data_IF_591273112798
#
_entry.id   IF_591273112798
#
_cell.length_a   1.000
_cell.length_b   1.000
_cell.length_c   1.000
_cell.angle_alpha   90.00
_cell.angle_beta   90.00
_cell.angle_gamma   90.00
#
_symmetry.space_group_name_H-M   'P 1'
#
loop_
_entity.id
_entity.type
_entity.pdbx_description
1 polymer ?
#
# COMPACT_ATOMS: atom_id res chain seq x y z
N UNK A 1 -30.69 -13.05 -9.24
CA UNK A 1 -30.72 -13.43 -11.06
C UNK A 1 -29.48 -13.59 -11.35
N UNK A 2 -28.83 -14.44 -12.20
CA UNK A 2 -27.79 -14.40 -12.42
C UNK A 2 -27.62 -14.46 -13.94
N UNK A 3 -26.78 -14.09 -14.57
CA UNK A 3 -26.92 -13.81 -16.12
C UNK A 3 -27.86 -13.61 -16.63
N UNK A 4 -28.78 -12.97 -15.90
CA UNK A 4 -30.53 -12.44 -16.53
C UNK A 4 -31.18 -13.95 -16.26
N UNK A 5 -30.80 -14.89 -15.55
CA UNK A 5 -31.82 -15.75 -15.48
C UNK A 5 -32.22 -16.35 -13.76
N UNK A 6 -33.17 -16.30 -12.99
CA UNK A 6 -33.57 -16.65 -12.14
C UNK A 6 -33.10 -18.03 -11.84
N UNK A 7 -32.22 -18.39 -10.61
CA UNK A 7 -31.79 -19.68 -10.77
C UNK A 7 -31.97 -19.88 -8.58
N UNK A 8 -32.44 -20.45 -8.32
CA UNK A 8 -32.51 -21.27 -7.08
C UNK A 8 -30.70 -20.90 -6.02
N UNK A 9 -30.30 -20.23 -5.38
CA UNK A 9 -29.18 -20.44 -4.83
C UNK A 9 -29.21 -20.22 -2.86
N UNK A 10 -28.72 -21.10 -2.07
CA UNK A 10 -28.33 -20.51 -0.87
C UNK A 10 -27.28 -19.34 -0.79
N UNK A 11 -27.70 -18.40 0.06
CA UNK A 11 -26.64 -17.24 0.29
C UNK A 11 -25.79 -17.39 1.36
N UNK A 12 -24.88 -17.21 1.32
CA UNK A 12 -23.78 -17.71 2.35
C UNK A 12 -22.86 -16.66 2.75
N UNK A 13 -23.10 -15.80 4.05
CA UNK A 13 -22.40 -14.79 4.17
C UNK A 13 -20.84 -15.90 5.22
N UNK A 14 -19.82 -14.90 4.39
CA UNK A 14 -18.32 -15.44 5.07
C UNK A 14 -18.23 -14.17 5.94
N UNK A 15 -17.43 -14.45 7.09
CA UNK A 15 -16.91 -12.68 7.49
C UNK A 15 -14.98 -13.27 7.79
N UNK A 16 -14.49 -12.33 6.83
CA UNK A 16 -13.36 -12.87 6.42
C UNK A 16 -12.39 -11.34 6.23
N UNK A 17 -11.43 -11.70 7.41
CA UNK A 17 -10.75 -10.59 7.99
C UNK A 17 -11.41 -9.02 8.44
N UNK A 18 -12.49 -9.18 9.05
CA UNK A 18 -13.40 -8.19 9.43
C UNK A 18 -13.92 -7.49 8.14
N UNK A 19 -14.03 -8.06 7.48
CA UNK A 19 -15.43 -7.85 6.23
C UNK A 19 -16.01 -9.09 5.71
N UNK A 20 -17.20 -8.58 5.47
CA UNK A 20 -18.31 -9.27 5.76
C UNK A 20 -18.02 -9.62 3.92
N UNK A 21 -18.11 -10.81 3.22
CA UNK A 21 -18.20 -11.44 2.10
C UNK A 21 -19.68 -12.26 1.78
N UNK A 22 -20.37 -12.37 0.64
CA UNK A 22 -21.85 -12.75 0.78
C UNK A 22 -21.55 -13.98 -0.84
N UNK A 23 -22.13 -15.22 -0.92
CA UNK A 23 -21.85 -15.81 -1.94
C UNK A 23 -22.78 -16.42 -1.83
N UNK A 24 -23.45 -16.91 -3.28
CA UNK A 24 -24.81 -17.31 -3.67
C UNK A 24 -24.39 -18.81 -4.59
N UNK A 25 -24.62 -19.72 -3.47
CA UNK A 25 -24.18 -21.35 -4.22
C UNK A 25 -25.11 -21.96 -4.67
N UNK A 26 -25.45 -22.22 -5.93
CA UNK A 26 -26.49 -23.26 -6.35
C UNK A 26 -26.58 -24.48 -6.04
N UNK A 27 -27.62 -25.14 -6.22
CA UNK A 27 -28.04 -26.74 -6.07
C UNK A 27 -27.10 -27.78 -6.40
N UNK A 28 -25.68 -27.14 -7.31
CA UNK A 28 -24.78 -28.34 -7.89
C UNK A 28 -23.69 -28.04 -6.90
N UNK A 29 -23.90 -26.61 -5.72
CA UNK A 29 -22.55 -26.38 -4.75
C UNK A 29 -21.64 -25.56 -5.84
N UNK A 30 -21.45 -24.99 -7.34
CA UNK A 30 -20.94 -23.98 -7.33
C UNK A 30 -21.86 -22.80 -7.36
N UNK A 31 -20.46 -21.80 -7.35
CA UNK A 31 -20.51 -20.45 -6.80
C UNK A 31 -21.11 -19.66 -8.01
N UNK A 32 -22.43 -19.24 -8.07
CA UNK A 32 -23.32 -18.24 -9.22
C UNK A 32 -22.76 -17.03 -9.25
N UNK A 33 -22.52 -16.25 -7.72
CA UNK A 33 -22.74 -15.23 -7.31
C UNK A 33 -21.59 -14.82 -6.17
N UNK A 34 -20.66 -14.12 -6.32
CA UNK A 34 -20.50 -13.15 -5.16
C UNK A 34 -19.92 -11.64 -4.95
N UNK A 35 -20.72 -11.27 -3.99
CA UNK A 35 -20.11 -10.04 -3.55
C UNK A 35 -19.35 -9.74 -2.21
N UNK A 36 -17.78 -9.00 -2.81
CA UNK A 36 -16.92 -9.39 -2.44
C UNK A 36 -16.66 -7.45 -1.50
N UNK A 37 -15.51 -7.38 -0.90
CA UNK A 37 -15.09 -5.60 -0.92
C UNK A 37 -15.41 -5.06 -1.92
N UNK A 38 -15.55 -3.54 -1.60
CA UNK A 38 -15.88 -2.27 -2.17
C UNK A 38 -16.89 -2.46 -3.21
N UNK A 39 -17.57 -3.52 -2.90
CA UNK A 39 -18.96 -3.81 -3.97
C UNK A 39 -18.56 -4.19 -5.33
N UNK A 40 -17.29 -5.20 -5.08
CA UNK A 40 -17.51 -5.95 -6.76
C UNK A 40 -18.18 -6.90 -6.41
N UNK A 41 -18.50 -7.38 -7.54
CA UNK A 41 -19.32 -8.61 -7.73
C UNK A 41 -18.99 -9.80 -8.62
N UNK A 42 -18.71 -10.71 -8.61
CA UNK A 42 -18.52 -11.67 -9.26
C UNK A 42 -19.56 -12.67 -9.54
N UNK A 43 -19.73 -12.78 -10.72
CA UNK A 43 -21.07 -13.62 -11.60
C UNK A 43 -20.09 -14.81 -12.10
N UNK A 44 -21.20 -15.78 -12.13
CA UNK A 44 -20.47 -17.42 -12.93
C UNK A 44 -20.99 -16.75 -14.39
N UNK A 45 -20.51 -16.89 -15.56
CA UNK A 45 -20.55 -16.71 -16.96
C UNK A 45 -20.11 -17.51 -17.51
N UNK A 46 -20.63 -17.65 -19.40
CA UNK A 46 -19.92 -18.45 -19.96
C UNK A 46 -18.68 -17.89 -20.35
N UNK A 47 -17.93 -18.80 -20.88
CA UNK A 47 -16.36 -18.40 -21.40
C UNK A 47 -16.83 -16.97 -22.98
N UNK A 48 -18.11 -17.35 -23.63
CA UNK A 48 -17.88 -16.74 -24.24
C UNK A 48 -18.28 -15.19 -24.02
N UNK A 49 -19.20 -14.86 -22.77
CA UNK A 49 -19.51 -13.80 -22.34
C UNK A 49 -18.41 -13.26 -21.12
N UNK A 50 -17.75 -14.05 -20.82
CA UNK A 50 -16.28 -13.34 -19.82
C UNK A 50 -15.64 -12.77 -20.90
N UNK A 51 -15.20 -13.63 -22.06
CA UNK A 51 -14.68 -12.39 -23.59
C UNK A 51 -14.91 -11.37 -24.28
N UNK A 52 -16.62 -11.66 -24.52
CA UNK A 52 -17.23 -10.36 -24.91
C UNK A 52 -17.01 -8.94 -23.97
N UNK A 53 -17.23 -9.50 -22.53
CA UNK A 53 -17.18 -8.61 -21.11
C UNK A 53 -15.87 -8.10 -21.49
N UNK A 54 -14.62 -8.54 -21.60
CA UNK A 54 -13.28 -8.60 -21.17
C UNK A 54 -12.84 -7.56 -22.41
N UNK A 55 -14.01 -7.81 -24.22
CA UNK A 55 -13.50 -6.95 -24.90
C UNK A 55 -14.35 -5.49 -24.87
N UNK A 56 -15.08 -5.75 -24.01
CA UNK A 56 -16.21 -4.68 -23.83
C UNK A 56 -15.85 -3.27 -22.36
N UNK A 57 -15.02 -4.36 -21.91
CA UNK A 57 -14.66 -3.42 -20.66
C UNK A 57 -13.85 -2.56 -20.39
N UNK A 58 -14.34 -1.40 -20.95
CA UNK A 58 -13.36 0.03 -20.98
C UNK A 58 -13.20 -0.45 -19.37
N UNK A 59 -11.45 -0.11 -19.55
CA UNK A 59 -11.11 -0.11 -17.64
C UNK A 59 -11.54 0.68 -16.88
N UNK A 60 -12.45 0.48 -16.65
CA UNK A 60 -13.14 0.91 -15.32
C UNK A 60 -11.57 0.56 -13.77
N UNK A 61 -11.23 1.36 -14.01
CA UNK A 61 -9.68 1.63 -13.03
C UNK A 61 -10.50 0.92 -11.54
N UNK A 62 -10.22 -0.16 -10.73
CA UNK A 62 -10.69 -0.39 -9.63
C UNK A 62 -10.01 1.23 -8.55
N UNK A 63 -8.96 1.41 -8.82
CA UNK A 63 -7.91 2.24 -8.21
C UNK A 63 -9.08 3.64 -8.03
N UNK A 64 -9.78 3.56 -9.23
CA UNK A 64 -10.20 4.91 -9.65
C UNK A 64 -11.79 5.21 -8.67
N UNK A 65 -12.18 3.89 -8.59
CA UNK A 65 -13.49 3.51 -8.19
C UNK A 65 -13.43 3.72 -6.77
N UNK A 66 -12.49 3.41 -6.13
CA UNK A 66 -11.69 3.08 -4.53
C UNK A 66 -10.99 4.33 -4.43
N UNK A 67 -10.87 5.95 -5.29
CA UNK A 67 -10.76 6.97 -4.97
C UNK A 67 -11.11 7.54 -3.95
N UNK A 68 -10.90 8.77 -3.55
CA UNK A 68 -11.46 9.53 -2.57
C UNK A 68 -11.35 10.95 -2.91
N UNK A 69 -12.30 11.77 -3.65
CA UNK A 69 -12.32 12.88 -4.18
C UNK A 69 -12.16 14.37 -3.55
N UNK A 70 -11.04 14.43 -3.53
CA UNK A 70 -10.10 16.07 -2.78
C UNK A 70 -11.08 17.26 -2.71
N UNK A 71 -11.61 17.61 -1.64
CA UNK A 71 -12.24 18.94 -1.44
C UNK A 71 -11.92 20.15 -2.26
N UNK A 72 -10.50 20.44 -2.27
CA UNK A 72 -9.48 21.15 -3.03
C UNK A 72 -8.64 20.33 -3.60
N UNK A 73 -7.90 21.23 -4.26
CA UNK A 73 -6.68 20.76 -5.32
C UNK A 73 -5.74 20.93 -4.23
N UNK A 74 -4.28 20.51 -4.49
CA UNK A 74 -2.91 20.78 -3.77
C UNK A 74 -1.99 20.26 -4.40
N UNK A 75 -1.71 22.37 -4.80
CA UNK A 75 -0.52 22.48 -5.66
C UNK A 75 1.06 21.92 -5.08
N UNK A 76 1.32 21.50 -6.36
CA UNK A 76 3.14 21.10 -5.85
C UNK A 76 2.73 20.21 -4.31
N UNK A 77 2.31 19.08 -4.78
CA UNK A 77 2.09 18.40 -3.18
C UNK A 77 3.66 17.97 -2.93
N UNK A 78 4.93 17.78 -3.68
CA UNK A 78 5.75 17.43 -3.60
C UNK A 78 7.44 18.41 -2.88
N UNK A 79 6.75 19.91 -2.59
CA UNK A 79 7.15 20.72 -1.90
C UNK A 79 6.49 21.59 -0.33
N UNK A 80 5.22 20.71 -0.51
CA UNK A 80 4.48 21.11 0.91
C UNK A 80 5.81 20.78 2.10
N UNK A 81 5.66 21.25 3.02
CA UNK A 81 6.20 21.18 4.43
C UNK A 81 5.34 20.29 5.50
N UNK A 82 4.15 20.65 5.43
CA UNK A 82 2.85 20.11 6.16
C UNK A 82 1.72 20.05 5.58
N UNK A 83 1.07 19.23 5.98
CA UNK A 83 -0.66 19.06 5.74
C UNK A 83 -1.78 18.76 6.71
N UNK A 84 -2.73 19.25 6.90
CA UNK A 84 -3.72 18.77 7.90
C UNK A 84 -5.00 18.87 7.46
N UNK A 85 -5.32 17.55 7.63
CA UNK A 85 -6.78 17.15 7.08
C UNK A 85 -7.90 16.61 8.29
N UNK A 86 -9.13 17.20 7.83
CA UNK A 86 -10.12 16.57 8.95
C UNK A 86 -10.23 14.93 8.43
N UNK A 87 -9.98 14.02 8.74
CA UNK A 87 -11.02 12.65 8.78
C UNK A 87 -12.63 12.84 9.41
N UNK A 88 -12.89 12.48 8.29
CA UNK A 88 -14.50 12.00 8.53
C UNK A 88 -14.72 10.30 8.20
N UNK A 89 -15.10 9.64 9.29
CA UNK A 89 -15.41 7.80 9.19
C UNK A 89 -16.13 7.65 9.33
N UNK A 90 -16.82 7.09 7.99
CA UNK A 90 -18.47 6.62 7.38
C UNK A 90 -18.64 5.10 8.11
N UNK A 91 -19.19 4.80 9.34
CA UNK A 91 -19.27 3.64 9.84
C UNK A 91 -18.37 2.61 9.66
N UNK A 92 -16.66 3.25 9.65
CA UNK A 92 -15.48 2.20 9.97
C UNK A 92 -15.89 1.18 11.57
N UNK A 93 -16.05 -0.48 11.35
CA UNK A 93 -15.85 -0.86 12.71
C UNK A 93 -14.09 -0.72 12.68
N UNK A 94 -14.19 -0.53 14.25
CA UNK A 94 -13.19 0.20 15.02
C UNK A 94 -11.92 -1.18 14.49
N UNK A 95 -11.17 -0.93 13.69
CA UNK A 95 -9.82 -1.10 12.62
C UNK A 95 -8.97 -0.19 13.67
N UNK A 96 -8.00 -0.52 13.91
CA UNK A 96 -6.89 -0.33 15.23
C UNK A 96 -5.94 0.70 13.83
N UNK A 97 -6.38 1.51 13.41
CA UNK A 97 -5.64 2.36 12.27
C UNK A 97 -4.50 3.07 13.17
N UNK A 98 -3.54 2.82 12.41
CA UNK A 98 -2.08 3.70 12.99
C UNK A 98 -1.53 4.95 12.47
N UNK A 99 -2.75 5.95 13.32
CA UNK A 99 -2.32 7.40 12.66
C UNK A 99 -1.96 8.25 13.15
N UNK A 100 -1.50 7.90 14.25
CA UNK A 100 -0.46 8.78 15.69
C UNK A 100 1.02 8.09 15.02
N UNK A 101 1.78 9.17 15.63
CA UNK A 101 3.16 8.51 15.63
C UNK A 101 4.07 8.50 14.25
N UNK A 102 5.51 9.42 14.43
CA UNK A 102 6.60 9.63 13.60
C UNK A 102 5.96 10.68 13.41
N UNK A 103 5.75 11.27 11.31
CA UNK A 103 5.33 12.57 10.78
C UNK A 103 4.05 12.75 10.76
N UNK A 104 3.16 11.45 11.11
CA UNK A 104 2.00 11.68 11.76
C UNK A 104 1.16 12.44 13.01
N UNK A 105 0.33 13.35 13.44
CA UNK A 105 0.21 13.11 14.67
C UNK A 105 -1.92 13.84 14.55
N UNK A 106 -2.32 13.22 15.60
CA UNK A 106 -3.48 13.13 14.94
C UNK A 106 -4.04 13.57 17.01
N UNK A 107 -4.95 14.40 16.08
CA UNK A 107 -5.74 15.47 17.91
C UNK A 107 -7.70 15.66 17.28
N UNK A 108 -8.07 14.83 18.25
CA UNK A 108 -9.63 14.48 17.67
C UNK A 108 -9.66 13.76 16.25
N UNK A 109 -10.66 14.40 15.26
CA UNK A 109 -10.47 14.26 13.75
C UNK A 109 -9.53 14.78 13.15
N UNK A 110 -8.82 15.92 13.48
CA UNK A 110 -7.20 16.49 12.48
C UNK A 110 -6.28 15.71 12.86
N UNK A 111 -5.73 15.24 10.93
CA UNK A 111 -4.36 14.49 11.61
C UNK A 111 -3.61 15.87 10.94
N UNK A 112 -2.36 15.82 11.23
CA UNK A 112 -1.38 16.51 10.73
C UNK A 112 -0.39 15.65 10.57
N UNK A 113 0.27 16.05 9.51
CA UNK A 113 1.08 15.71 8.37
C UNK A 113 2.74 15.89 8.24
N UNK A 114 3.69 16.19 8.76
CA UNK A 114 5.19 16.71 8.68
C UNK A 114 6.01 16.03 7.84
N UNK A 115 6.95 17.19 6.81
CA UNK A 115 7.54 16.25 5.93
C UNK A 115 8.79 15.91 7.18
N UNK A 116 9.37 14.77 7.15
CA UNK A 116 10.59 14.66 7.33
C UNK A 116 11.85 15.18 6.91
N UNK A 117 12.76 15.29 8.17
CA UNK A 117 14.58 15.86 7.34
C UNK A 117 15.30 14.68 7.32
N UNK A 118 16.08 14.69 5.87
CA UNK A 118 17.05 13.67 6.20
C UNK A 118 18.59 14.29 6.47
N UNK A 119 18.28 15.81 6.64
CA UNK A 119 19.83 16.02 6.96
C UNK A 119 19.90 15.66 8.13
N UNK A 120 19.34 15.52 9.32
CA UNK A 120 20.22 15.27 10.29
C UNK A 120 20.27 13.54 10.70
N UNK A 121 20.30 13.07 9.67
CA UNK A 121 20.85 11.43 10.33
C UNK A 121 21.92 11.14 10.34
N UNK A 122 22.22 10.27 11.42
CA UNK A 122 23.81 10.04 12.13
C UNK A 122 24.16 9.12 11.34
N UNK A 123 25.47 9.35 11.03
CA UNK A 123 26.60 8.50 9.91
C UNK A 123 26.38 7.28 10.33
N UNK A 124 26.32 6.89 11.34
CA UNK A 124 26.54 5.21 12.09
C UNK A 124 26.28 5.21 13.38
N UNK A 125 26.36 4.11 14.15
CA UNK A 125 25.53 2.91 14.69
C UNK A 125 24.57 2.70 16.01
N UNK A 126 23.87 3.54 15.97
CA UNK A 126 22.52 3.43 17.15
C UNK A 126 21.12 3.34 16.11
N UNK A 127 21.28 3.24 15.20
CA UNK A 127 20.59 2.88 13.90
C UNK A 127 19.73 1.67 14.25
N UNK A 128 20.19 0.64 15.32
CA UNK A 128 19.33 -0.20 15.20
C UNK A 128 18.18 -0.20 16.54
N UNK A 129 18.70 0.19 17.51
CA UNK A 129 18.01 1.34 18.42
C UNK A 129 16.55 0.28 18.86
N UNK A 130 16.32 -1.11 18.92
CA UNK A 130 15.39 -1.90 19.08
C UNK A 130 14.55 -2.22 17.86
N UNK A 131 14.96 -1.69 16.52
CA UNK A 131 14.26 -1.80 15.42
C UNK A 131 15.06 -3.11 14.31
N UNK A 132 15.48 -4.26 15.64
CA UNK A 132 16.38 -5.33 14.82
C UNK A 132 15.38 -6.15 13.83
N UNK A 133 14.52 -6.48 14.79
CA UNK A 133 12.63 -7.30 14.44
C UNK A 133 12.63 -7.26 12.23
N UNK A 134 12.25 -5.17 12.44
CA UNK A 134 12.54 -4.79 11.43
C UNK A 134 13.64 -5.56 9.83
N UNK A 135 14.52 -5.62 10.86
CA UNK A 135 15.38 -6.58 9.48
C UNK A 135 15.44 -8.21 9.32
N UNK A 136 14.59 -8.60 10.03
CA UNK A 136 14.07 -10.57 9.76
C UNK A 136 12.81 -10.63 8.38
N UNK A 137 13.62 -11.33 7.56
CA UNK A 137 12.76 -11.94 7.11
C UNK A 137 11.16 -12.39 7.42
N UNK A 138 10.66 -12.36 6.42
CA UNK A 138 9.15 -12.73 6.15
C UNK A 138 8.35 -13.27 5.20
N UNK A 139 7.45 -13.69 5.28
CA UNK A 139 6.97 -14.84 3.76
C UNK A 139 7.05 -13.55 2.53
N UNK A 140 6.81 -12.38 2.62
CA UNK A 140 6.39 -11.56 1.80
C UNK A 140 7.42 -10.81 1.19
N UNK A 141 8.66 -10.79 2.69
CA UNK A 141 10.17 -10.00 2.69
C UNK A 141 11.29 -10.51 3.27
N UNK A 142 11.26 -11.15 1.64
CA UNK A 142 12.25 -12.55 1.53
C UNK A 142 13.87 -11.81 1.75
N UNK A 143 14.66 -11.22 2.73
CA UNK A 143 15.14 -10.16 3.08
C UNK A 143 16.84 -11.39 2.80
N UNK A 144 16.53 -12.32 3.65
CA UNK A 144 17.90 -13.40 3.62
C UNK A 144 17.83 -14.44 2.50
N UNK A 145 17.11 -14.24 1.43
CA UNK A 145 17.30 -15.15 0.00
C UNK A 145 17.69 -14.44 -0.87
N UNK A 146 19.04 -15.34 -1.35
CA UNK A 146 20.62 -15.03 -1.81
C UNK A 146 20.30 -14.54 -3.10
N UNK A 147 19.61 -14.03 -3.64
CA UNK A 147 19.10 -13.34 -4.81
C UNK A 147 18.96 -11.99 -4.57
N UNK A 148 18.15 -12.02 -3.31
CA UNK A 148 17.87 -10.32 -2.89
C UNK A 148 19.16 -10.03 -2.29
N UNK A 149 19.46 -10.53 -1.17
CA UNK A 149 21.26 -10.07 -0.70
C UNK A 149 22.00 -9.75 -1.87
N UNK A 150 22.53 -10.76 -3.18
CA UNK A 150 23.56 -10.60 -4.62
C UNK A 150 22.58 -9.32 -5.24
N UNK A 151 21.82 -8.78 -4.94
CA UNK A 151 20.95 -7.66 -5.57
C UNK A 151 21.17 -6.63 -4.52
N UNK A 152 20.85 -6.57 -4.00
CA UNK A 152 21.03 -5.47 -2.07
C UNK A 152 22.95 -4.86 -2.69
N UNK A 153 23.56 -5.82 -2.57
CA UNK A 153 25.01 -5.71 -2.74
C UNK A 153 25.41 -4.76 -4.16
N UNK A 154 24.93 -5.59 -5.15
CA UNK A 154 24.97 -4.26 -6.46
C UNK A 154 24.25 -3.21 -6.53
N UNK A 155 23.37 -2.78 -5.80
CA UNK A 155 23.18 -1.84 -5.35
C UNK A 155 24.06 -0.61 -4.73
N UNK A 156 24.08 -1.10 -3.37
CA UNK A 156 24.71 -0.26 -2.01
C UNK A 156 26.24 -0.81 -1.91
N UNK A 157 27.34 -0.06 -1.46
CA UNK A 157 28.46 -0.15 -0.77
C UNK A 157 28.34 -0.40 0.96
N UNK A 158 29.21 -1.23 1.34
CA UNK A 158 29.35 -1.93 2.65
C UNK A 158 29.88 -0.34 3.40
N UNK A 159 30.32 0.61 2.95
CA UNK A 159 30.56 1.99 3.20
C UNK A 159 29.69 3.17 2.75
N UNK A 160 28.89 2.91 2.34
CA UNK A 160 28.07 4.29 2.28
C UNK A 160 26.64 4.13 3.65
N UNK A 161 26.96 5.59 3.37
CA UNK A 161 25.36 6.05 4.59
C UNK A 161 24.39 5.20 4.39
N UNK A 162 23.98 5.05 5.24
CA UNK A 162 22.26 4.29 5.71
C UNK A 162 21.41 4.69 4.43
N UNK A 163 21.29 6.46 4.70
CA UNK A 163 20.36 7.44 4.06
C UNK A 163 21.04 7.48 2.71
N UNK A 164 22.29 7.22 2.05
CA UNK A 164 22.53 6.80 0.77
C UNK A 164 22.21 5.71 0.31
N UNK A 165 22.34 4.77 1.26
CA UNK A 165 22.18 3.27 0.66
C UNK A 165 20.36 3.00 0.47
N UNK A 166 19.41 3.95 1.77
CA UNK A 166 18.25 4.09 0.85
C UNK A 166 17.81 4.78 -0.44
N UNK A 167 18.44 5.68 -0.29
CA UNK A 167 18.26 6.62 -1.40
C UNK A 167 18.28 5.48 -2.92
N UNK A 168 19.85 5.06 -2.59
CA UNK A 168 20.34 4.17 -3.78
C UNK A 168 19.05 3.55 -3.92
N UNK A 169 18.69 2.44 -3.00
CA UNK A 169 17.37 1.43 -3.48
C UNK A 169 16.44 1.76 -3.70
N UNK A 170 15.49 3.08 -3.63
CA UNK A 170 14.64 3.78 -3.60
C UNK A 170 14.35 4.03 -5.72
N UNK A 171 16.27 4.37 -5.62
CA UNK A 171 15.83 5.03 -6.88
C UNK A 171 16.10 3.68 -8.23
N UNK A 172 16.70 2.81 -7.33
CA UNK A 172 16.60 1.31 -8.10
C UNK A 172 15.60 0.66 -8.73
N UNK A 173 14.62 0.48 -7.22
CA UNK A 173 13.37 -0.17 -8.03
C UNK A 173 12.60 1.00 -8.58
N UNK A 174 12.21 2.33 -8.47
CA UNK A 174 11.62 3.45 -9.01
C UNK A 174 12.12 3.23 -10.56
N UNK A 175 13.48 2.88 -11.12
CA UNK A 175 13.82 2.93 -12.76
C UNK A 175 13.56 1.57 -12.96
N UNK A 176 13.77 0.54 -12.24
CA UNK A 176 13.77 -0.96 -12.90
C UNK A 176 12.43 -1.63 -12.79
N UNK A 177 11.48 -1.51 -11.37
CA UNK A 177 10.38 -2.01 -12.41
C UNK A 177 9.06 -1.21 -12.87
N UNK A 178 8.63 -2.26 -13.65
CA UNK A 178 7.46 -1.19 -14.41
C UNK A 178 6.01 -1.66 -13.86
N UNK A 179 5.49 -0.07 -13.65
CA UNK A 179 4.56 0.02 -13.08
C UNK A 179 3.56 -0.32 -13.76
N UNK A 180 2.71 -1.83 -13.66
CA UNK A 180 1.88 -1.93 -13.98
C UNK A 180 0.69 -3.13 -12.95
N UNK A 181 -0.51 -3.11 -12.43
CA UNK A 181 -1.83 -3.56 -11.99
C UNK A 181 -1.18 -5.35 -12.44
N UNK A 182 -0.71 -6.23 -11.51
CA UNK A 182 -0.55 -7.66 -11.30
C UNK A 182 -1.29 -7.99 -10.49
N UNK A 183 -2.06 -9.48 -11.19
CA UNK A 183 -2.80 -10.12 -9.94
C UNK A 183 -2.28 -11.10 -9.27
N UNK A 184 -1.18 -10.62 -8.42
CA UNK A 184 -0.69 -11.83 -7.24
C UNK A 184 -0.54 -11.58 -6.02
N UNK A 185 0.08 -12.50 -4.87
CA UNK A 185 0.53 -11.98 -3.74
C UNK A 185 1.30 -11.09 -3.81
N UNK A 186 1.63 -9.93 -3.42
CA UNK A 186 3.00 -9.71 -3.37
C UNK A 186 4.14 -9.97 -2.62
N UNK A 187 5.38 -10.70 -3.46
CA UNK A 187 6.88 -11.10 -2.55
C UNK A 187 8.01 -10.68 -3.15
N UNK A 188 9.05 -10.17 -2.51
CA UNK A 188 9.66 -10.04 -3.00
C UNK A 188 10.54 -10.75 -3.96
N UNK A 189 11.09 -11.62 -3.39
CA UNK A 189 11.93 -12.69 -4.42
C UNK A 189 10.95 -12.56 -6.03
N UNK A 190 9.42 -12.81 -6.03
CA UNK A 190 8.75 -12.53 -7.50
C UNK A 190 9.37 -11.66 -8.24
N UNK A 191 8.83 -10.44 -7.29
CA UNK A 191 8.68 -8.90 -8.05
C UNK A 191 10.20 -8.77 -8.40
N UNK A 192 11.42 -9.57 -7.66
CA UNK A 192 12.92 -9.25 -8.19
C UNK A 192 12.99 -9.80 -9.42
N UNK A 193 12.27 -11.23 -9.80
CA UNK A 193 12.43 -11.84 -10.65
C UNK A 193 11.64 -11.22 -12.29
N UNK A 194 10.38 -10.90 -11.72
CA UNK A 194 9.38 -10.29 -13.06
C UNK A 194 9.92 -8.99 -13.18
N UNK A 195 10.25 -8.32 -12.70
CA UNK A 195 10.65 -6.69 -12.36
C UNK A 195 9.17 -5.97 -12.92
N UNK A 196 7.76 -6.33 -12.39
CA UNK A 196 6.65 -5.50 -12.78
C UNK A 196 5.63 -5.74 -11.64
N UNK A 197 5.43 -4.86 -11.80
CA UNK A 197 3.91 -4.67 -10.43
C UNK A 197 3.53 -3.57 -10.27
N UNK A 198 2.89 -3.14 -9.02
CA UNK A 198 1.78 -1.72 -8.49
C UNK A 198 2.30 -1.39 -7.61
N UNK A 199 2.22 -1.00 -6.40
CA UNK A 199 2.56 -0.24 -4.93
C UNK A 199 3.11 -1.58 -4.24
N UNK A 200 2.17 -2.59 -3.92
CA UNK A 200 2.57 -3.88 -3.23
C UNK A 200 3.71 -4.23 -3.74
N UNK A 201 4.24 -4.50 -4.78
CA UNK A 201 5.43 -5.39 -5.23
C UNK A 201 6.50 -4.27 -5.39
N UNK A 202 6.18 -2.69 -5.53
CA UNK A 202 7.45 -1.82 -5.01
C UNK A 202 7.70 -1.79 -3.52
N UNK A 203 6.47 -2.16 -2.71
CA UNK A 203 6.99 -1.42 -1.52
C UNK A 203 7.31 -3.05 -0.88
N UNK A 204 7.28 -4.26 -0.89
CA UNK A 204 7.97 -5.20 -0.58
C UNK A 204 9.26 -5.74 -1.33
N UNK A 205 9.57 -5.53 -2.06
CA UNK A 205 10.99 -5.28 -2.98
C UNK A 205 11.60 -4.71 -2.48
N UNK A 206 11.67 -2.88 -2.42
CA UNK A 206 12.26 -2.05 -1.69
C UNK A 206 12.33 -2.58 -0.04
N UNK A 207 11.70 -3.11 0.59
CA UNK A 207 11.43 -3.48 2.18
C UNK A 207 12.25 -4.96 2.18
N UNK A 208 12.75 -5.79 1.18
CA UNK A 208 13.06 -6.68 1.05
C UNK A 208 15.24 -5.99 1.03
N UNK A 209 15.39 -5.49 -0.13
CA UNK A 209 16.43 -4.91 -0.01
C UNK A 209 16.76 -3.88 0.58
N UNK A 210 16.31 -3.05 1.53
CA UNK A 210 16.54 -2.58 2.55
C UNK A 210 16.90 -3.42 3.71
N UNK A 211 16.22 -4.19 4.31
CA UNK A 211 16.78 -5.39 4.89
C UNK A 211 17.60 -6.15 4.84
N UNK A 212 17.83 -6.41 3.44
CA UNK A 212 19.52 -6.93 3.05
C UNK A 212 20.26 -6.03 3.08
N UNK A 213 20.22 -4.91 3.13
CA UNK A 213 21.21 -4.19 3.05
C UNK A 213 21.59 -3.17 4.61
N UNK A 214 20.93 -4.23 5.48
CA UNK A 214 20.92 -3.66 6.61
C UNK A 214 20.25 -2.50 7.33
N UNK A 215 19.14 -1.84 6.94
CA UNK A 215 18.49 -1.05 7.02
C UNK A 215 16.89 -1.62 7.28
N UNK A 216 16.62 -1.22 9.10
CA UNK A 216 15.38 -1.48 9.48
C UNK A 216 13.86 -0.80 8.46
N UNK A 217 13.48 -1.76 7.79
CA UNK A 217 12.55 -1.37 6.93
C UNK A 217 10.76 -2.34 7.12
N UNK A 218 10.13 -0.97 7.11
CA UNK A 218 8.54 -1.87 6.95
C UNK A 218 7.71 -0.91 5.44
N UNK A 219 6.40 -1.80 5.45
CA UNK A 219 5.77 -1.42 4.74
C UNK A 219 4.44 -0.56 5.55
N UNK A 220 4.05 0.59 4.70
CA UNK A 220 2.76 1.31 5.37
C UNK A 220 1.90 1.26 3.70
N UNK A 221 0.48 1.54 4.68
CA UNK A 221 -0.38 1.67 3.49
C UNK A 221 -1.47 2.84 4.28
N UNK A 222 -2.13 3.40 3.00
CA UNK A 222 -2.51 4.31 3.41
C UNK A 222 -2.87 4.92 1.88
N UNK A 223 -3.06 6.04 1.75
CA UNK A 223 -3.46 6.88 0.67
C UNK A 223 -2.78 7.75 0.63
N UNK A 224 -2.48 8.48 -0.87
CA UNK A 224 -1.70 9.56 -1.72
C UNK A 224 -2.69 10.38 -2.66
N UNK A 225 -1.85 11.57 -2.16
CA UNK A 225 -2.82 12.82 -3.67
C UNK A 225 -2.04 12.48 -4.65
N UNK A 226 -3.01 12.39 -5.60
CA UNK A 226 -2.72 12.21 -7.03
C UNK A 226 -3.99 13.02 -8.19
N UNK A 227 -3.23 14.25 -8.87
CA UNK A 227 -4.89 14.88 -9.58
C UNK A 227 -5.54 14.97 -9.27
N UNK A 228 -6.10 15.91 -8.28
CA UNK A 228 -7.67 15.94 -7.15
C UNK A 228 -8.19 14.70 -6.44
N UNK A 229 -7.43 13.93 -6.20
CA UNK A 229 -7.99 12.62 -5.57
C UNK A 229 -7.05 11.52 -4.75
N UNK A 230 -7.41 11.33 -3.28
CA UNK A 230 -6.50 10.24 -2.79
C UNK A 230 -7.25 8.56 -3.32
N UNK A 231 -5.75 8.02 -3.81
CA UNK A 231 -5.93 6.92 -4.31
C UNK A 231 -5.19 5.94 -3.02
N UNK A 232 -5.62 4.98 -2.55
CA UNK A 232 -5.40 3.99 -1.45
C UNK A 232 -3.92 3.49 -2.30
N UNK A 233 -2.88 3.42 -1.42
CA UNK A 233 -1.26 3.11 -1.75
C UNK A 233 -0.12 2.26 -1.00
N UNK A 234 0.52 2.17 -1.17
CA UNK A 234 1.65 1.37 -0.28
C UNK A 234 2.92 2.05 -0.59
N UNK A 235 3.61 1.90 0.48
CA UNK A 235 4.43 2.59 0.53
C UNK A 235 5.56 1.98 1.27
N UNK A 236 6.97 2.43 1.78
CA UNK A 236 8.14 2.12 2.74
C UNK A 236 8.14 2.94 3.79
N UNK A 237 8.47 2.40 4.97
CA UNK A 237 9.38 4.02 5.81
C UNK A 237 10.40 3.00 6.68
N UNK A 238 11.87 3.36 6.92
CA UNK A 238 13.16 3.30 7.05
C UNK A 238 13.55 3.54 8.09
N UNK A 239 14.14 3.10 9.22
CA UNK A 239 14.91 3.69 10.70
C UNK A 239 16.04 4.00 10.25
N UNK A 240 16.30 5.21 9.97
CA UNK A 240 17.54 5.82 9.79
C UNK A 240 17.95 7.10 10.75
N UNK A 241 17.91 5.73 12.40
CA UNK A 241 18.14 6.94 13.34
C UNK A 241 16.34 7.58 14.00
N UNK A 242 15.36 7.48 12.94
CA UNK A 242 13.96 7.92 13.25
C UNK A 242 13.91 7.29 11.65
N UNK A 243 12.62 6.94 12.02
CA UNK A 243 11.65 6.43 10.90
C UNK A 243 11.42 7.79 9.22
N UNK A 244 12.00 7.49 8.07
CA UNK A 244 11.79 8.27 7.00
C UNK A 244 10.90 7.47 6.00
N UNK A 245 9.84 7.91 5.86
CA UNK A 245 9.08 7.15 4.51
C UNK A 245 9.86 7.65 3.28
N UNK A 246 9.53 6.47 2.27
CA UNK A 246 10.27 6.42 0.98
C UNK A 246 8.91 5.85 0.19
N UNK A 247 8.94 6.50 -0.87
CA UNK A 247 7.73 5.84 -2.09
C UNK A 247 8.69 5.55 -3.45
N UNK A 248 8.88 4.14 -3.74
CA UNK A 248 9.55 3.79 -4.90
C UNK A 248 8.83 3.72 -5.97
N UNK A 249 7.48 3.96 -6.18
CA UNK A 249 6.61 4.34 -7.21
C UNK A 249 6.87 5.40 -7.83
N UNK A 250 6.85 6.04 -6.48
CA UNK A 250 6.71 8.49 -7.13
C UNK A 250 8.52 8.41 -6.95
N UNK A 251 9.17 7.67 -7.12
CA UNK A 251 10.67 8.06 -6.87
C UNK A 251 11.08 8.70 -5.74
N UNK A 252 10.25 8.91 -4.37
CA UNK A 252 10.52 10.40 -3.72
C UNK A 252 11.18 9.71 -2.28
N UNK A 253 11.73 10.33 -1.39
CA UNK A 253 12.72 9.82 -0.22
C UNK A 253 12.98 11.05 0.56
N UNK A 254 12.69 11.84 1.48
CA UNK A 254 11.35 11.44 2.31
C UNK A 254 10.19 11.31 0.96
N UNK A 255 9.09 10.52 1.51
CA UNK A 255 7.41 10.89 0.57
C UNK A 255 6.55 11.94 0.94
N UNK A 256 6.32 12.98 0.35
CA UNK A 256 5.66 13.92 0.45
C UNK A 256 4.22 13.72 1.14
N UNK A 257 4.10 14.69 2.10
CA UNK A 257 3.46 14.76 2.96
C UNK A 257 1.85 14.62 2.97
N UNK A 258 1.53 13.95 1.33
CA UNK A 258 0.39 13.67 0.98
C UNK A 258 -0.04 12.31 0.96
N UNK A 259 1.56 11.30 1.24
CA UNK A 259 1.24 10.23 1.87
C UNK A 259 0.50 9.92 3.44
N UNK A 260 -0.78 9.86 3.33
CA UNK A 260 -1.30 9.44 4.73
C UNK A 260 -1.64 8.44 5.31
N UNK A 261 -0.66 7.58 6.40
CA UNK A 261 -0.54 6.21 6.31
C UNK A 261 -1.70 5.56 7.50
N UNK A 262 -2.73 4.56 7.49
CA UNK A 262 -3.70 4.05 8.04
C UNK A 262 -2.86 2.77 9.06
N UNK A 263 -2.25 2.45 8.14
CA UNK A 263 -1.35 0.75 8.71
C UNK A 263 0.15 0.85 8.77
N UNK A 264 0.60 -0.03 9.23
CA UNK A 264 2.17 0.04 9.19
C UNK A 264 2.38 -2.08 9.37
N UNK A 265 2.81 -2.66 8.55
CA UNK A 265 2.84 -3.93 8.55
C UNK A 265 2.98 -4.48 6.92
N UNK A 266 2.52 -5.89 7.04
CA UNK A 266 2.34 -6.51 5.68
C UNK A 266 1.37 -7.73 5.49
N UNK A 267 0.87 -8.36 7.06
CA UNK A 267 0.18 -9.10 6.89
C UNK A 267 -1.45 -8.65 7.76
N UNK A 268 -1.68 -9.13 8.82
CA UNK A 268 -3.15 -8.76 9.06
C UNK A 268 -3.50 -7.34 9.41
N UNK A 269 -2.30 -6.14 9.50
CA UNK A 269 -2.76 -4.82 9.24
C UNK A 269 -2.69 -4.76 8.26
N UNK A 270 -2.69 -4.73 7.02
CA UNK A 270 -3.03 -4.69 5.42
C UNK A 270 -4.42 -4.93 5.29
N UNK A 271 -4.98 -5.65 6.21
CA UNK A 271 -6.50 -6.45 6.28
C UNK A 271 -7.24 -5.43 6.74
N UNK A 272 -6.71 -4.84 7.81
CA UNK A 272 -7.79 -3.45 8.41
C UNK A 272 -7.41 -2.61 7.64
N UNK A 273 -7.03 -2.66 6.59
CA UNK A 273 -7.22 -0.83 5.64
C UNK A 273 -7.97 -1.36 4.93
N UNK A 274 -8.44 -2.76 4.57
CA UNK A 274 -9.71 -3.22 3.59
C UNK A 274 -11.22 -2.99 4.55
N UNK A 275 -10.88 -3.07 5.59
CA UNK A 275 -12.03 -2.48 6.46
C UNK A 275 -12.81 -0.95 6.22
N UNK A 276 -11.88 -0.24 5.65
CA UNK A 276 -11.93 1.35 5.48
C UNK A 276 -12.06 2.01 4.32
N UNK A 277 -11.56 1.01 3.40
CA UNK A 277 -12.03 1.47 2.39
C UNK A 277 -13.21 1.83 1.60
N UNK A 278 -13.39 3.01 1.26
CA UNK A 278 -14.85 3.60 0.77
C UNK A 278 -15.60 4.36 1.64
N UNK A 279 -15.23 4.17 2.82
CA UNK A 279 -15.76 4.64 4.38
C UNK A 279 -14.74 5.71 4.54
N UNK A 280 -13.98 6.36 4.53
CA UNK A 280 -12.87 7.55 4.40
C UNK A 280 -13.27 8.56 3.66
N UNK A 281 -13.48 9.86 4.40
CA UNK A 281 -13.94 11.00 3.23
C UNK A 281 -12.54 12.29 4.28
N UNK A 282 -12.03 13.43 3.58
CA UNK A 282 -11.28 14.03 3.66
C UNK A 282 -11.78 15.46 3.57
N UNK A 283 -11.26 15.94 4.57
CA UNK A 283 -11.71 17.69 4.59
C UNK A 283 -9.77 17.79 4.34
N UNK A 284 -9.39 18.91 3.37
CA UNK A 284 -8.12 19.63 3.36
C UNK A 284 -8.11 20.64 3.92
N UNK A 285 -7.50 20.99 5.53
CA UNK A 285 -7.59 22.13 6.34
C UNK A 285 -6.67 23.36 6.09
N UNK A 286 -5.23 22.86 5.71
CA UNK A 286 -3.96 23.30 5.44
C UNK A 286 -2.93 22.64 4.87
N UNK A 287 -2.55 23.50 3.57
CA UNK A 287 -1.24 23.07 2.86
C UNK A 287 -0.14 24.21 3.51
N UNK A 288 1.31 23.48 3.51
CA UNK A 288 2.30 24.91 4.01
C UNK A 288 3.70 24.19 3.13
#
# INVERSE_FOLDING_TARGET
TVMGQRRKAGKVAVDFMGARQFAWIGEEGNILREEGILGISMEQVTEKQALEGLAAASSADLTEIASIAADKAIAAPEKLTELEVELIMINASNGILFLDGDRQSLKGNVLKIRRESTAAIPPRSDILDGNEAFLEATPFIQSDHPQIRAKAEKIVFPHDPPAVKAEKLVAWVHKNLEKRPVLSVPNALETLNNLVGDCNEHAVLLAALARAAGIPAQVEAGIVYQRGKFYYHAWNVFFLGKWVTADAVMGQMPADVTHIRFVRGTGEEQIDLLGVIGKIRLKILRTL
#
